data_IF_737152293446
#
_entry.id   IF_737152293446
#
_cell.length_a   1.000
_cell.length_b   1.000
_cell.length_c   1.000
_cell.angle_alpha   90.00
_cell.angle_beta   90.00
_cell.angle_gamma   90.00
#
_symmetry.space_group_name_H-M   'P 1'
#
loop_
_entity.id
_entity.type
_entity.pdbx_description
1 polymer ?
#
# COMPACT_ATOMS: atom_id res chain seq x y z
N UNK A 1 -15.00 -23.60 19.51
CA UNK A 1 -15.91 -22.92 18.79
C UNK A 1 -15.04 -21.19 19.41
N UNK A 2 -14.81 -20.61 17.55
CA UNK A 2 -14.00 -19.55 17.78
C UNK A 2 -15.11 -18.14 18.03
N UNK A 3 -14.93 -17.09 18.80
CA UNK A 3 -15.61 -15.97 19.00
C UNK A 3 -14.91 -14.70 18.49
N UNK A 4 -15.63 -14.36 17.09
CA UNK A 4 -14.94 -12.88 17.11
C UNK A 4 -15.58 -11.78 17.72
N UNK A 5 -14.63 -10.65 18.06
CA UNK A 5 -14.91 -9.74 18.27
C UNK A 5 -14.87 -8.12 17.64
N UNK A 6 -15.78 -7.83 17.04
CA UNK A 6 -15.11 -6.44 16.32
C UNK A 6 -15.12 -5.11 17.34
N UNK A 7 -13.64 -4.61 16.82
CA UNK A 7 -13.63 -3.49 17.63
C UNK A 7 -12.68 -2.55 16.77
N UNK A 8 -13.36 -1.23 17.14
CA UNK A 8 -13.01 0.09 15.89
C UNK A 8 -12.12 0.88 17.27
N UNK A 9 -10.77 1.28 15.91
CA UNK A 9 -9.96 2.01 17.07
C UNK A 9 -9.78 3.05 15.62
N UNK A 10 -8.82 3.93 15.96
CA UNK A 10 -8.62 5.29 14.98
C UNK A 10 -6.66 4.92 15.07
N UNK A 11 -6.46 4.71 13.71
CA UNK A 11 -4.76 4.83 13.33
C UNK A 11 -3.86 6.05 14.53
N UNK A 12 -3.52 6.00 15.01
CA UNK A 12 -2.29 6.62 15.61
C UNK A 12 -1.02 7.16 15.08
N UNK A 13 -0.53 8.34 15.08
CA UNK A 13 0.76 8.66 14.57
C UNK A 13 1.54 7.67 14.04
N UNK A 14 2.54 7.51 13.48
CA UNK A 14 3.67 6.24 13.15
C UNK A 14 2.74 4.66 12.72
N UNK A 15 1.99 5.07 12.07
CA UNK A 15 1.14 3.77 12.12
C UNK A 15 0.30 2.53 13.08
N UNK A 16 0.30 3.52 14.08
CA UNK A 16 0.30 2.86 15.41
C UNK A 16 -1.21 3.02 15.73
N UNK A 17 -1.62 0.71 15.83
CA UNK A 17 -2.90 1.31 16.49
C UNK A 17 -2.95 0.85 18.06
N UNK A 18 -3.95 1.42 18.94
CA UNK A 18 -4.19 1.24 19.96
C UNK A 18 -5.71 0.35 20.44
N UNK A 19 -5.67 -0.65 20.34
CA UNK A 19 -6.76 -1.65 21.10
C UNK A 19 -6.62 -1.81 22.20
N UNK A 20 -8.14 -1.70 22.86
CA UNK A 20 -8.40 -1.95 23.94
C UNK A 20 -9.25 -3.75 23.93
N UNK A 21 -8.26 -4.56 24.15
CA UNK A 21 -8.84 -5.89 24.60
C UNK A 21 -9.60 -6.65 25.74
N UNK A 22 -10.76 -7.02 25.60
CA UNK A 22 -11.69 -7.98 26.30
C UNK A 22 -10.85 -8.73 27.60
N UNK A 23 -10.67 -9.28 28.54
CA UNK A 23 -10.13 -9.72 29.25
C UNK A 23 -9.83 -11.35 28.72
N UNK A 24 -9.19 -11.20 28.67
CA UNK A 24 -8.28 -12.53 27.55
C UNK A 24 -7.36 -13.48 28.33
N UNK A 25 -7.36 -14.41 28.66
CA UNK A 25 -6.50 -15.73 29.63
C UNK A 25 -5.25 -14.98 28.92
N UNK A 26 -4.06 -15.33 29.82
CA UNK A 26 -2.97 -14.94 29.48
C UNK A 26 -2.12 -16.40 29.14
N UNK A 27 -1.64 -16.24 27.47
CA UNK A 27 -0.86 -17.42 26.99
C UNK A 27 -1.70 -17.67 25.71
N UNK A 28 -2.89 -16.81 25.82
CA UNK A 28 -3.92 -16.90 24.58
C UNK A 28 -3.46 -16.80 23.05
N UNK A 29 -3.53 -17.77 22.03
CA UNK A 29 -3.15 -16.95 20.74
C UNK A 29 -4.79 -16.12 19.90
N UNK A 30 -4.41 -15.61 19.54
CA UNK A 30 -5.49 -14.71 18.82
C UNK A 30 -5.10 -13.93 17.45
N UNK A 31 -6.10 -14.44 16.78
CA UNK A 31 -5.90 -13.51 15.44
C UNK A 31 -6.63 -12.36 15.00
N UNK A 32 -6.11 -11.47 14.43
CA UNK A 32 -6.52 -9.71 14.22
C UNK A 32 -6.74 -10.03 12.77
N UNK A 33 -7.77 -9.31 12.59
CA UNK A 33 -8.51 -8.89 10.95
C UNK A 33 -8.47 -7.37 10.85
N UNK A 34 -7.80 -7.11 10.42
CA UNK A 34 -7.50 -5.55 9.76
C UNK A 34 -8.68 -4.86 8.44
N UNK A 35 -9.84 -4.58 8.53
CA UNK A 35 -11.00 -3.81 7.82
C UNK A 35 -9.93 -2.31 7.33
N UNK A 36 -9.58 -1.85 6.34
CA UNK A 36 -8.87 -0.79 6.10
C UNK A 36 -10.02 -0.27 4.79
N UNK A 37 -10.87 0.49 5.15
CA UNK A 37 -11.69 1.47 4.28
C UNK A 37 -10.88 2.16 2.97
N UNK A 38 -11.08 1.80 2.01
CA UNK A 38 -10.80 1.80 0.51
C UNK A 38 -10.91 3.50 0.67
N UNK A 39 -9.85 4.25 1.12
CA UNK A 39 -9.60 5.68 0.69
C UNK A 39 -8.67 6.14 -0.20
N UNK A 40 -8.71 6.64 -1.08
CA UNK A 40 -8.15 6.47 -2.37
C UNK A 40 -6.79 6.94 -2.55
N UNK A 41 -6.15 5.91 -1.68
CA UNK A 41 -4.12 6.31 -1.62
C UNK A 41 -3.65 4.84 -1.24
N UNK A 42 -4.09 4.26 -2.27
CA UNK A 42 -2.77 3.49 -2.90
C UNK A 42 -3.15 2.90 -4.50
N UNK A 43 -2.74 4.58 -5.12
CA UNK A 43 -2.73 4.61 -6.74
C UNK A 43 -1.33 3.85 -7.10
N UNK A 44 -1.24 2.47 -6.18
CA UNK A 44 -1.09 1.15 -7.45
C UNK A 44 -2.30 0.95 -8.03
N UNK A 45 -2.31 1.41 -9.27
CA UNK A 45 -3.55 0.92 -10.25
C UNK A 45 -3.39 -0.52 -10.23
N UNK A 46 -4.19 -0.79 -9.81
CA UNK A 46 -4.24 -2.80 -9.67
C UNK A 46 -3.55 -3.26 -11.24
N UNK A 47 -2.31 -3.56 -11.33
CA UNK A 47 -1.78 -4.29 -12.25
C UNK A 47 -2.43 -4.62 -13.19
N UNK A 48 -3.54 -5.98 -12.91
CA UNK A 48 -4.48 -5.95 -13.59
C UNK A 48 -5.69 -5.18 -14.06
N UNK A 49 -6.04 -4.24 -13.34
CA UNK A 49 -6.86 -3.00 -14.08
C UNK A 49 -6.21 -2.18 -15.07
N UNK A 50 -4.95 -2.48 -14.89
CA UNK A 50 -4.38 -1.32 -15.71
C UNK A 50 -3.83 -2.28 -16.99
N UNK A 51 -3.61 -3.52 -16.93
CA UNK A 51 -3.36 -4.35 -18.21
C UNK A 51 -4.71 -4.52 -19.09
N UNK A 52 -5.90 -4.22 -18.30
CA UNK A 52 -7.57 -4.27 -19.52
C UNK A 52 -7.87 -3.13 -20.10
N UNK A 53 -6.51 -1.95 -20.03
CA UNK A 53 -6.88 -0.58 -20.68
C UNK A 53 -6.28 -1.07 -22.24
N UNK A 54 -6.67 -0.14 -23.06
CA UNK A 54 -6.54 0.35 -24.38
C UNK A 54 -5.02 0.67 -24.25
N UNK A 55 -4.31 0.38 -25.22
CA UNK A 55 -3.02 0.50 -25.78
C UNK A 55 -2.39 1.84 -25.46
N UNK A 56 -3.22 2.92 -26.04
CA UNK A 56 -3.29 3.96 -25.55
C UNK A 56 -3.27 4.47 -24.65
N UNK A 57 -4.10 4.42 -23.54
CA UNK A 57 -4.30 4.72 -22.44
C UNK A 57 -3.09 3.97 -21.16
N UNK A 58 -2.84 3.08 -21.45
CA UNK A 58 -1.61 2.77 -20.98
C UNK A 58 -0.37 3.50 -21.21
N UNK A 59 -0.30 4.10 -22.46
CA UNK A 59 0.86 4.77 -23.26
C UNK A 59 0.67 6.42 -22.00
N UNK A 60 -0.38 6.81 -22.36
CA UNK A 60 -0.46 8.01 -21.96
C UNK A 60 0.00 8.02 -19.96
N UNK A 61 -0.76 6.87 -19.94
CA UNK A 61 -0.26 6.66 -18.12
C UNK A 61 1.11 6.68 -17.77
N UNK A 62 1.40 5.92 -18.76
CA UNK A 62 3.10 5.54 -18.66
C UNK A 62 3.98 6.55 -18.60
N UNK A 63 3.66 7.67 -19.84
CA UNK A 63 4.42 8.67 -20.03
C UNK A 63 4.20 9.92 -18.86
N UNK A 64 2.85 9.72 -18.41
CA UNK A 64 2.64 10.70 -17.07
C UNK A 64 3.82 10.61 -15.88
N UNK A 65 3.52 9.11 -15.68
CA UNK A 65 4.56 8.29 -14.27
C UNK A 65 6.22 8.56 -15.07
N UNK A 66 6.81 7.94 -16.36
CA UNK A 66 7.90 8.46 -17.07
C UNK A 66 8.59 10.26 -16.32
N UNK A 67 7.49 10.95 -16.68
CA UNK A 67 8.15 12.71 -16.49
C UNK A 67 7.94 12.51 -15.14
N UNK A 68 6.82 12.64 -14.29
CA UNK A 68 7.10 12.51 -12.92
C UNK A 68 8.29 11.88 -12.03
N UNK A 69 8.71 10.78 -12.52
CA UNK A 69 9.82 10.62 -11.87
C UNK A 69 11.29 11.13 -12.71
N UNK A 70 11.63 12.08 -13.89
CA UNK A 70 12.46 12.47 -14.20
C UNK A 70 13.51 13.68 -12.99
N UNK A 71 12.81 14.13 -12.63
CA UNK A 71 13.86 14.47 -11.65
C UNK A 71 14.83 13.62 -10.44
N UNK A 72 13.77 12.58 -10.56
CA UNK A 72 14.30 11.58 -9.33
C UNK A 72 15.66 11.02 -9.80
N UNK A 73 15.61 10.77 -11.57
CA UNK A 73 16.37 10.21 -12.20
C UNK A 73 17.50 11.10 -12.36
N UNK A 74 17.08 12.40 -12.65
CA UNK A 74 18.40 13.56 -12.73
C UNK A 74 18.89 13.88 -11.58
N UNK A 75 18.56 13.60 -10.13
CA UNK A 75 18.87 14.23 -9.29
C UNK A 75 19.91 12.78 -8.58
N UNK A 76 19.16 11.46 -8.45
CA UNK A 76 20.04 10.19 -8.48
C UNK A 76 20.69 9.59 -9.38
N UNK A 77 22.09 9.60 -9.91
CA UNK A 77 22.97 9.09 -11.14
C UNK A 77 23.01 7.54 -10.69
N UNK A 78 23.02 7.09 -9.75
CA UNK A 78 23.46 5.84 -9.37
C UNK A 78 22.63 4.33 -10.85
N UNK A 79 21.64 5.14 -11.18
CA UNK A 79 21.64 4.16 -12.65
C UNK A 79 22.26 4.53 -13.74
N UNK A 80 23.20 5.55 -13.38
CA UNK A 80 23.85 5.42 -15.00
C UNK A 80 25.06 4.27 -14.68
N UNK A 81 25.88 4.25 -13.25
CA UNK A 81 26.41 3.18 -13.01
C UNK A 81 25.77 1.84 -13.17
N UNK A 82 25.09 1.57 -12.98
CA UNK A 82 23.95 0.05 -13.87
C UNK A 82 23.79 -0.16 -15.06
N UNK A 83 23.61 0.79 -15.83
CA UNK A 83 23.41 0.67 -16.99
C UNK A 83 24.72 0.47 -18.37
N UNK A 84 26.17 0.76 -17.61
CA UNK A 84 27.28 0.76 -18.25
C UNK A 84 27.99 -0.55 -17.85
N UNK A 85 27.26 -1.93 -17.67
CA UNK A 85 27.91 -3.48 -17.36
C UNK A 85 27.66 -3.84 -18.72
#
# INVERSE_FOLDING_TARGET
MKQTHYLTTTVQQGNRLEISLPNLPVGQTIEVILIVPETAQNHSMERQAFQQLPLEERRRILAQQAEAMTDYYQENQEWKDWINF
#
